data_IF_048546117305
#
_entry.id   IF_048546117305
#
_cell.length_a   1.000
_cell.length_b   1.000
_cell.length_c   1.000
_cell.angle_alpha   90.00
_cell.angle_beta   90.00
_cell.angle_gamma   90.00
#
_symmetry.space_group_name_H-M   'P 1'
#
loop_
_entity.id
_entity.type
_entity.pdbx_description
1 polymer ?
#
# COMPACT_ATOMS: atom_id res chain seq x y z
N UNK A 1 21.36 -2.43 13.06
CA UNK A 1 22.24 -1.85 14.56
C UNK A 1 23.45 -1.64 13.81
N UNK A 2 24.45 -0.36 13.95
CA UNK A 2 25.56 -0.02 13.80
C UNK A 2 26.29 -0.66 14.24
N UNK A 3 26.38 -0.61 15.25
CA UNK A 3 27.01 -1.25 17.24
C UNK A 3 26.36 -1.68 18.08
N UNK A 4 26.73 -2.49 19.20
CA UNK A 4 26.34 -3.10 20.27
C UNK A 4 27.24 -3.89 20.81
N UNK A 5 28.03 -2.96 21.91
CA UNK A 5 29.00 -3.19 22.49
C UNK A 5 28.91 -3.88 23.81
N UNK A 6 29.18 -4.63 24.68
CA UNK A 6 29.35 -4.64 26.19
C UNK A 6 30.59 -4.42 26.40
N UNK A 7 31.18 -4.22 27.39
CA UNK A 7 32.47 -3.87 27.99
C UNK A 7 33.37 -5.55 28.31
N UNK A 8 32.77 -6.19 28.49
CA UNK A 8 33.17 -7.86 28.82
C UNK A 8 33.16 -8.42 27.82
N UNK A 9 31.63 -8.48 27.09
CA UNK A 9 31.39 -9.69 26.09
C UNK A 9 31.89 -9.21 24.59
N UNK A 10 32.23 -8.15 24.27
CA UNK A 10 32.39 -7.36 23.38
C UNK A 10 30.97 -6.70 22.36
N UNK A 11 31.31 -7.48 20.96
CA UNK A 11 30.52 -7.34 19.86
C UNK A 11 28.98 -8.07 20.06
N UNK A 12 28.14 -7.57 20.58
CA UNK A 12 27.04 -8.18 20.81
C UNK A 12 25.41 -7.75 19.90
N UNK A 13 25.92 -8.00 18.58
CA UNK A 13 24.89 -7.80 17.31
C UNK A 13 24.42 -8.74 17.47
N UNK A 14 24.73 -10.08 17.50
CA UNK A 14 24.18 -11.13 16.99
C UNK A 14 23.10 -11.54 18.33
N UNK A 15 23.69 -10.88 19.33
CA UNK A 15 22.76 -11.34 20.40
C UNK A 15 21.35 -10.30 20.80
N UNK A 16 21.04 -9.24 19.92
CA UNK A 16 20.06 -8.39 20.10
C UNK A 16 19.05 -9.20 19.63
N UNK A 17 17.67 -8.93 20.36
CA UNK A 17 15.94 -9.48 19.73
C UNK A 17 15.34 -8.51 19.22
N UNK A 18 14.40 -8.16 18.53
CA UNK A 18 12.97 -7.25 18.52
C UNK A 18 11.83 -7.41 18.40
N UNK A 19 11.16 -6.94 18.63
CA UNK A 19 9.97 -7.68 18.48
C UNK A 19 9.24 -6.94 17.07
N UNK A 20 8.36 -7.89 16.27
CA UNK A 20 7.81 -7.06 14.97
C UNK A 20 6.92 -6.37 15.80
N UNK A 21 6.54 -5.25 14.14
CA UNK A 21 5.47 -4.51 14.23
C UNK A 21 4.55 -4.94 13.33
N UNK A 22 3.16 -4.59 13.44
CA UNK A 22 2.38 -4.45 12.33
C UNK A 22 2.55 -3.42 11.41
N UNK A 23 3.04 -3.27 10.08
CA UNK A 23 3.54 -2.52 9.47
C UNK A 23 2.14 -2.43 8.19
N UNK A 24 0.90 -3.35 8.39
CA UNK A 24 -0.42 -3.09 7.68
C UNK A 24 -1.32 -1.93 7.81
N UNK A 25 -1.17 -1.28 8.98
CA UNK A 25 -1.69 -0.45 9.23
C UNK A 25 -0.78 1.07 10.08
N UNK A 26 -0.70 2.24 9.27
CA UNK A 26 -0.07 3.43 9.56
C UNK A 26 -0.61 3.76 11.24
N UNK A 27 0.41 4.98 11.34
CA UNK A 27 0.98 5.27 12.61
C UNK A 27 2.18 5.17 13.35
N UNK A 28 2.03 6.14 14.56
CA UNK A 28 3.66 5.53 15.21
C UNK A 28 3.54 3.97 16.26
N UNK A 29 4.51 2.98 15.89
CA UNK A 29 5.13 1.87 16.35
C UNK A 29 6.22 1.97 17.16
N UNK A 30 5.96 1.12 18.13
CA UNK A 30 7.91 0.90 19.07
C UNK A 30 7.84 -0.63 18.57
N UNK A 31 9.32 -0.24 18.33
CA UNK A 31 10.22 -1.57 18.09
C UNK A 31 11.18 -1.57 19.25
N UNK A 32 10.93 -2.47 20.31
CA UNK A 32 11.98 -2.89 21.42
C UNK A 32 13.01 -3.90 20.99
N UNK A 33 14.21 -3.57 21.52
CA UNK A 33 15.35 -4.31 21.23
C UNK A 33 15.72 -5.00 22.38
N UNK A 34 16.27 -5.46 22.37
CA UNK A 34 16.85 -6.06 24.04
C UNK A 34 17.77 -7.64 23.60
N UNK A 35 19.07 -6.85 24.70
CA UNK A 35 20.14 -7.26 24.41
C UNK A 35 20.76 -7.91 26.11
N UNK A 36 21.19 -9.13 25.51
CA UNK A 36 21.02 -9.75 27.09
C UNK A 36 22.86 -10.58 27.29
N UNK A 37 23.60 -9.72 28.14
CA UNK A 37 25.03 -10.23 27.99
C UNK A 37 25.44 -11.94 28.30
N UNK A 38 26.45 -12.03 29.00
CA UNK A 38 26.70 -14.01 29.61
C UNK A 38 26.40 -13.77 30.69
N UNK A 39 26.61 -13.17 31.57
CA UNK A 39 26.10 -13.13 32.99
C UNK A 39 24.70 -12.91 33.13
N UNK A 40 23.67 -12.07 32.13
CA UNK A 40 22.01 -12.52 32.00
C UNK A 40 21.55 -11.09 32.09
N UNK A 41 22.41 -10.22 32.32
CA UNK A 41 21.99 -8.05 32.54
C UNK A 41 21.54 -8.39 31.31
N UNK A 42 20.14 -8.10 31.36
CA UNK A 42 19.20 -7.44 30.59
C UNK A 42 19.09 -5.49 30.19
N UNK A 43 19.38 -5.06 28.89
CA UNK A 43 18.93 -4.25 28.35
C UNK A 43 17.71 -3.75 27.05
N UNK A 44 17.33 -3.09 26.98
CA UNK A 44 15.69 -2.98 26.19
C UNK A 44 16.60 -1.27 25.96
N UNK A 45 16.08 -1.14 24.63
CA UNK A 45 16.08 0.36 23.80
C UNK A 45 14.89 -0.09 23.21
N UNK A 46 14.12 0.82 23.31
CA UNK A 46 12.81 1.35 22.69
C UNK A 46 12.82 2.70 21.66
N UNK A 47 12.72 1.88 20.10
CA UNK A 47 12.48 2.98 18.95
C UNK A 47 10.85 3.23 18.89
N UNK A 48 10.79 4.58 18.72
CA UNK A 48 9.44 5.33 17.93
C UNK A 48 9.72 5.15 16.55
N UNK A 49 8.98 4.34 15.30
CA UNK A 49 8.94 4.26 13.81
C UNK A 49 7.38 4.83 13.38
N UNK A 50 7.67 5.40 12.90
CA UNK A 50 6.20 6.39 12.49
C UNK A 50 5.79 5.15 10.78
N UNK A 51 5.04 4.33 10.96
CA UNK A 51 4.91 3.91 9.61
C UNK A 51 3.84 4.66 8.86
N UNK A 52 4.17 4.70 7.68
CA UNK A 52 3.39 5.63 7.24
C UNK A 52 2.75 5.08 5.55
N UNK A 53 1.79 5.11 4.91
CA UNK A 53 1.03 5.45 4.02
C UNK A 53 2.08 5.08 2.65
N UNK A 54 1.91 4.37 2.23
CA UNK A 54 3.20 3.95 0.66
C UNK A 54 2.06 3.88 -0.62
N UNK A 55 1.97 4.61 -1.17
CA UNK A 55 1.41 4.32 -2.49
C UNK A 55 1.92 3.18 -3.39
N UNK A 56 3.46 2.50 -3.34
CA UNK A 56 4.04 1.93 -3.88
C UNK A 56 3.24 0.39 -3.04
N UNK A 57 3.08 -0.03 -2.07
CA UNK A 57 2.04 -1.13 -1.14
C UNK A 57 0.92 -0.76 -2.02
N UNK A 58 0.11 -0.22 -2.60
CA UNK A 58 -1.01 0.18 -3.34
C UNK A 58 -0.72 -0.73 -4.34
N UNK A 59 0.10 -0.41 -5.25
CA UNK A 59 0.54 -0.31 -6.34
C UNK A 59 1.10 -2.06 -6.48
N UNK A 60 2.26 -2.54 -5.80
CA UNK A 60 2.41 -3.99 -5.54
C UNK A 60 0.94 -4.84 -5.16
N UNK A 61 0.17 -4.34 -4.96
CA UNK A 61 -1.40 -4.97 -4.16
C UNK A 61 -1.79 -5.15 -5.54
N UNK A 62 -2.22 -4.32 -6.29
CA UNK A 62 -2.55 -4.26 -7.68
C UNK A 62 -2.08 -5.01 -8.50
N UNK A 63 -0.75 -4.72 -8.88
CA UNK A 63 -0.01 -5.51 -9.45
C UNK A 63 0.09 -6.88 -9.38
N UNK A 64 -0.04 -7.21 -8.03
CA UNK A 64 -0.10 -8.78 -7.78
C UNK A 64 -1.26 -9.37 -8.09
N UNK A 65 -1.98 -8.70 -9.13
CA UNK A 65 -3.81 -9.55 -9.50
C UNK A 65 -3.64 -9.40 -10.75
N UNK A 66 -2.85 -9.06 -11.62
CA UNK A 66 -2.44 -9.01 -13.02
C UNK A 66 -3.22 -10.44 -13.58
N UNK A 67 -3.48 -10.63 -14.56
CA UNK A 67 -4.30 -11.49 -15.22
C UNK A 67 -5.45 -12.20 -14.63
N UNK A 68 -5.97 -11.43 -13.12
CA UNK A 68 -7.24 -11.79 -12.79
C UNK A 68 -8.58 -11.95 -13.92
N UNK A 69 -9.62 -12.45 -14.26
CA UNK A 69 -10.75 -12.23 -14.70
C UNK A 69 -11.11 -10.67 -14.70
N UNK A 70 -11.81 -9.99 -15.49
CA UNK A 70 -12.71 -9.45 -15.69
C UNK A 70 -14.45 -9.65 -15.14
N UNK A 71 -14.92 -9.08 -13.99
CA UNK A 71 -16.67 -9.81 -14.09
C UNK A 71 -17.26 -8.56 -13.49
N UNK A 72 -18.04 -8.07 -14.02
CA UNK A 72 -19.01 -6.99 -13.48
C UNK A 72 -20.03 -7.34 -12.11
N UNK A 73 -19.56 -6.16 -11.42
CA UNK A 73 -20.24 -6.46 -9.86
C UNK A 73 -18.95 -7.46 -9.21
N UNK A 74 -17.59 -7.73 -9.09
CA UNK A 74 -17.05 -8.32 -8.57
C UNK A 74 -15.80 -7.74 -8.20
N UNK A 75 -15.68 -8.21 -6.73
CA UNK A 75 -14.79 -7.22 -5.68
C UNK A 75 -13.88 -8.17 -5.29
N UNK A 76 -13.24 -9.48 -6.11
CA UNK A 76 -11.95 -10.03 -5.70
C UNK A 76 -12.27 -11.14 -4.56
N UNK A 77 -11.58 -11.98 -4.67
CA UNK A 77 -9.60 -11.70 -4.60
C UNK A 77 -9.45 -12.35 -6.19
N UNK A 78 -10.71 -13.01 -6.60
CA UNK A 78 -9.86 -14.11 -8.16
C UNK A 78 -10.36 -13.16 -9.69
N UNK A 79 -11.55 -12.14 -9.02
CA UNK A 79 -11.80 -11.00 -10.21
C UNK A 79 -12.74 -10.08 -9.87
N UNK A 80 -12.58 -9.34 -10.66
CA UNK A 80 -12.70 -7.83 -10.58
C UNK A 80 -13.61 -7.42 -11.60
N UNK A 81 -14.18 -6.23 -10.91
CA UNK A 81 -14.90 -4.82 -11.95
C UNK A 81 -13.78 -4.17 -11.71
N UNK A 82 -14.05 -2.83 -12.73
CA UNK A 82 -12.64 -1.90 -12.35
C UNK A 82 -12.65 -1.24 -10.97
N UNK A 83 -14.03 -0.87 -10.14
CA UNK A 83 -14.22 -0.11 -8.69
C UNK A 83 -14.19 -1.25 -7.82
N UNK A 84 -14.20 -2.08 -7.95
CA UNK A 84 -14.25 -3.28 -7.26
C UNK A 84 -12.97 -3.97 -6.92
N UNK A 85 -12.24 -3.55 -7.97
CA UNK A 85 -10.17 -3.79 -7.89
C UNK A 85 -9.89 -2.72 -7.05
N UNK A 86 -10.04 -1.37 -7.62
CA UNK A 86 -9.42 -0.23 -6.53
C UNK A 86 -10.15 -0.38 -5.25
N UNK A 87 -11.28 -0.76 -4.77
CA UNK A 87 -11.70 -1.13 -3.42
C UNK A 87 -11.32 -2.15 -2.85
N UNK A 88 -11.18 -3.03 -3.65
CA UNK A 88 -9.93 -4.47 -2.80
C UNK A 88 -8.59 -4.27 -2.52
N UNK A 89 -7.93 -3.48 -3.50
CA UNK A 89 -6.22 -3.62 -3.41
C UNK A 89 -6.42 -2.38 -2.29
N UNK A 90 -7.51 -1.07 -1.87
CA UNK A 90 -7.57 -0.25 -0.86
C UNK A 90 -7.64 -1.03 0.25
N UNK A 91 -8.42 -1.71 0.54
CA UNK A 91 -8.82 -2.39 1.55
C UNK A 91 -7.50 -3.39 2.26
N UNK A 92 -6.85 -4.15 1.31
CA UNK A 92 -5.43 -4.70 1.33
C UNK A 92 -4.82 -3.98 2.40
N UNK A 93 -4.61 -2.75 1.74
CA UNK A 93 -3.82 -1.71 2.53
C UNK A 93 -4.18 -0.75 3.65
N UNK A 94 -5.46 -1.51 3.72
CA UNK A 94 -6.10 -0.15 5.53
C UNK A 94 -6.60 0.16 5.00
N UNK A 95 -7.16 0.56 3.73
CA UNK A 95 -7.90 1.56 3.42
C UNK A 95 -9.46 1.32 2.83
N UNK A 96 -10.37 1.84 3.73
CA UNK A 96 -11.78 1.69 3.14
C UNK A 96 -12.04 2.48 2.46
N UNK A 97 -12.75 2.29 1.04
CA UNK A 97 -13.29 3.26 -0.01
C UNK A 97 -14.77 2.24 -0.51
N UNK A 98 -15.22 3.47 -0.97
CA UNK A 98 -16.42 2.76 -1.52
C UNK A 98 -16.96 2.15 -2.62
N UNK A 99 -17.95 1.33 -2.88
CA UNK A 99 -18.23 0.35 -3.97
C UNK A 99 -17.70 0.84 -5.62
N UNK A 100 -18.64 2.34 -5.73
CA UNK A 100 -18.87 2.32 -7.25
C UNK A 100 -17.79 3.53 -7.50
N UNK A 101 -17.12 3.74 -9.07
CA UNK A 101 -16.20 4.89 -8.96
C UNK A 101 -16.62 6.02 -8.37
N UNK A 102 -18.23 6.23 -8.66
CA UNK A 102 -18.99 7.83 -8.48
C UNK A 102 -18.67 7.91 -6.99
N UNK A 103 -19.03 6.90 -6.04
CA UNK A 103 -19.03 6.79 -4.44
C UNK A 103 -17.06 7.28 -3.88
N UNK A 104 -16.33 6.39 -4.97
CA UNK A 104 -15.20 6.89 -4.87
C UNK A 104 -14.99 7.92 -5.06
N UNK A 105 -15.17 8.66 -6.05
CA UNK A 105 -14.90 10.09 -6.47
C UNK A 105 -15.56 11.07 -5.33
N UNK A 106 -16.52 10.87 -4.78
CA UNK A 106 -17.22 11.65 -3.70
C UNK A 106 -16.81 11.60 -2.72
N UNK A 107 -15.94 10.62 -2.13
CA UNK A 107 -15.67 10.24 -0.71
C UNK A 107 -13.94 10.37 -1.01
N UNK A 108 -13.34 10.80 -1.85
CA UNK A 108 -11.81 10.93 -1.99
C UNK A 108 -11.63 12.27 -0.59
N UNK A 109 -10.67 11.75 0.07
CA UNK A 109 -10.18 12.97 0.58
C UNK A 109 -9.17 14.61 0.16
N UNK A 110 -9.14 14.04 -1.33
CA UNK A 110 -8.30 14.83 -1.87
C UNK A 110 -8.85 14.64 -3.74
N UNK A 111 -9.72 15.62 -4.61
CA UNK A 111 -9.56 15.75 -5.93
C UNK A 111 -7.91 15.69 -6.19
N UNK A 112 -7.44 15.45 -7.40
CA UNK A 112 -5.93 16.07 -8.02
C UNK A 112 -5.81 16.54 -9.21
N UNK A 113 -5.43 17.00 -9.88
CA UNK A 113 -5.30 16.86 -11.19
C UNK A 113 -4.46 16.21 -11.85
N UNK A 114 -4.51 15.83 -13.36
CA UNK A 114 -3.40 14.90 -13.71
C UNK A 114 -1.78 15.45 -13.75
N UNK A 115 -1.53 16.35 -13.66
CA UNK A 115 -0.34 16.92 -13.42
C UNK A 115 0.28 16.60 -11.80
N UNK A 116 -0.75 16.45 -10.93
CA UNK A 116 -0.21 15.97 -9.24
C UNK A 116 -0.49 14.38 -8.92
N UNK A 117 -0.63 13.72 -9.62
CA UNK A 117 -0.44 12.11 -9.52
C UNK A 117 0.45 11.86 -8.50
N UNK A 118 0.46 10.94 -7.60
CA UNK A 118 1.28 10.26 -7.03
C UNK A 118 0.82 8.80 -6.78
N UNK A 119 2.03 8.13 -7.03
CA UNK A 119 2.04 6.46 -7.24
C UNK A 119 0.86 6.11 -6.09
N UNK A 120 0.01 5.16 -6.63
CA UNK A 120 -1.09 5.09 -5.69
C UNK A 120 -2.57 5.29 -5.77
N UNK A 121 -2.03 6.65 -6.33
CA UNK A 121 -3.78 7.24 -6.89
C UNK A 121 -4.67 6.69 -7.57
N UNK A 122 -6.05 6.55 -6.76
CA UNK A 122 -6.84 6.25 -8.22
C UNK A 122 -7.03 7.49 -9.44
N UNK A 123 -6.90 6.53 -10.15
CA UNK A 123 -7.29 7.35 -11.44
C UNK A 123 -8.72 7.48 -12.31
N UNK A 124 -9.41 8.82 -12.47
CA UNK A 124 -11.22 8.59 -12.27
C UNK A 124 -11.31 9.34 -13.73
N UNK A 125 -12.23 8.57 -14.32
CA UNK A 125 -13.53 9.12 -15.65
C UNK A 125 -14.55 9.03 -15.30
N UNK A 126 -15.76 8.79 -15.65
CA UNK A 126 -17.24 8.85 -15.68
C UNK A 126 -17.35 7.14 -16.10
N UNK A 127 -17.09 6.16 -15.08
CA UNK A 127 -17.76 5.20 -15.89
C UNK A 127 -16.62 4.32 -15.29
N UNK A 128 -15.33 4.95 -15.28
CA UNK A 128 -13.63 3.67 -14.83
C UNK A 128 -12.82 4.28 -14.17
N UNK A 129 -12.55 3.43 -13.48
CA UNK A 129 -11.20 3.70 -12.20
C UNK A 129 -10.22 2.93 -12.61
N UNK A 130 -8.81 3.28 -12.14
CA UNK A 130 -7.41 2.71 -12.04
C UNK A 130 -6.42 3.11 -11.34
N UNK A 131 -5.95 2.26 -10.77
CA UNK A 131 -4.23 2.72 -9.85
C UNK A 131 -3.36 3.57 -10.64
N UNK A 132 -2.64 4.46 -10.95
CA UNK A 132 -1.42 5.30 -10.94
C UNK A 132 -0.40 4.99 -10.26
N UNK A 133 0.26 4.17 -11.39
CA UNK A 133 1.81 3.77 -11.36
C UNK A 133 3.08 4.27 -11.71
N UNK A 134 3.04 5.39 -12.01
CA UNK A 134 3.73 6.32 -12.22
C UNK A 134 4.12 6.32 -13.89
N UNK A 135 4.95 6.92 -14.19
CA UNK A 135 5.27 7.32 -15.81
C UNK A 135 3.99 6.76 -16.71
N UNK A 136 3.20 8.22 -16.61
CA UNK A 136 1.56 7.64 -17.10
C UNK A 136 1.18 6.30 -17.35
N UNK A 137 0.91 5.22 -16.80
CA UNK A 137 0.78 4.24 -16.42
C UNK A 137 -0.09 4.14 -15.23
N UNK A 138 -0.89 3.07 -15.52
CA UNK A 138 -1.94 2.32 -14.50
C UNK A 138 -2.12 1.00 -14.80
N UNK A 139 -2.71 0.16 -13.19
CA UNK A 139 -3.16 -1.09 -13.67
C UNK A 139 -4.29 -0.82 -13.19
N UNK A 140 -5.65 -1.65 -13.57
CA UNK A 140 -7.20 -1.57 -13.88
C UNK A 140 -7.60 -3.09 -14.16
N UNK A 141 -8.99 -3.02 -14.02
CA UNK A 141 -9.77 -4.16 -14.51
C UNK A 141 -10.37 -3.36 -15.74
N UNK A 142 -10.01 -3.40 -16.66
CA UNK A 142 -11.14 -3.31 -17.69
C UNK A 142 -12.41 -2.63 -18.10
N UNK A 143 -12.92 -4.16 -19.09
CA UNK A 143 -13.98 -4.79 -19.28
C UNK A 143 -14.12 -5.91 -19.51
N UNK A 144 -15.33 -6.27 -19.78
CA UNK A 144 -15.68 -7.84 -19.96
C UNK A 144 -14.67 -8.45 -21.14
N UNK A 145 -14.60 -9.38 -20.78
CA UNK A 145 -13.69 -10.14 -21.75
C UNK A 145 -12.27 -9.92 -21.83
N UNK A 146 -11.72 -9.12 -20.46
CA UNK A 146 -10.62 -8.68 -20.26
C UNK A 146 -9.67 -9.36 -18.86
N UNK A 147 -8.92 -8.49 -18.55
CA UNK A 147 -8.12 -8.95 -17.27
C UNK A 147 -7.59 -7.94 -16.71
N UNK A 148 -7.31 -8.21 -15.42
CA UNK A 148 -6.54 -7.11 -14.57
C UNK A 148 -4.55 -6.72 -15.48
N UNK A 149 -4.73 -5.71 -16.04
CA UNK A 149 -3.36 -5.52 -16.67
C UNK A 149 -3.14 -3.92 -16.63
N UNK A 150 -1.80 -4.03 -16.97
CA UNK A 150 -0.76 -2.54 -17.12
C UNK A 150 -1.88 -2.01 -18.18
N UNK A 151 -1.71 -0.46 -18.22
CA UNK A 151 -2.21 0.31 -19.60
C UNK A 151 -1.61 1.35 -19.39
N UNK A 152 -1.34 2.02 -20.64
CA UNK A 152 -0.48 3.46 -20.51
C UNK A 152 -1.37 4.49 -21.41
N UNK A 153 -0.93 5.89 -21.06
CA UNK A 153 -2.13 6.97 -21.42
C UNK A 153 -3.64 7.26 -20.53
N UNK A 154 -2.62 8.00 -19.53
CA UNK A 154 -3.69 8.51 -18.38
C UNK A 154 -4.43 10.09 -18.78
N UNK A 155 -4.47 10.47 -20.47
CA UNK A 155 -4.93 11.31 -20.68
C UNK A 155 -6.72 11.22 -20.95
N UNK A 156 -7.38 9.80 -20.72
CA UNK A 156 -8.44 9.85 -21.07
C UNK A 156 -9.19 9.79 -19.45
N UNK A 157 -8.38 9.80 -18.65
CA UNK A 157 -8.84 10.14 -17.06
C UNK A 157 -9.05 11.93 -16.98
N UNK A 158 -10.05 12.09 -15.95
CA UNK A 158 -10.51 13.13 -15.50
C UNK A 158 -9.28 13.74 -14.75
N UNK A 159 -9.42 13.10 -13.47
CA UNK A 159 -8.59 13.38 -12.38
C UNK A 159 -8.30 12.68 -11.65
N UNK A 160 -7.22 12.56 -10.59
CA UNK A 160 -7.00 11.29 -9.29
C UNK A 160 -7.72 11.55 -7.88
N UNK A 161 -7.55 10.75 -7.46
CA UNK A 161 -8.57 10.28 -5.98
C UNK A 161 -7.58 10.29 -5.06
N UNK A 162 -7.38 11.09 -4.22
CA UNK A 162 -6.22 10.80 -3.21
C UNK A 162 -7.03 10.15 -1.60
N UNK A 163 -7.06 9.18 -0.95
CA UNK A 163 -7.31 8.20 0.01
C UNK A 163 -6.50 8.60 1.58
N UNK A 164 -5.47 9.31 1.20
CA UNK A 164 -3.97 9.63 2.38
C UNK A 164 -3.75 10.79 2.78
#
# INVERSE_FOLDING_TARGET
ITSAVDNLDGDMKDKITFNTIDTSTTGNKTVAYTGVDTAGNKTEVQLQVEVTFSGERIVNTGLSKRGCPYVWGSTGPNSFDCSGFTQWVYRQNGISIPRTSSEQKSSAKRVVSLSELEVGDILWRSGHVGIYIGNGQYVHAPHTGDVVKVSSGIGSFKCGLRYQ
#
